data_IF_226313712190
#
_entry.id   IF_226313712190
#
_cell.length_a   1.000
_cell.length_b   1.000
_cell.length_c   1.000
_cell.angle_alpha   90.00
_cell.angle_beta   90.00
_cell.angle_gamma   90.00
#
_symmetry.space_group_name_H-M   'P 1'
#
loop_
_entity.id
_entity.type
_entity.pdbx_description
1 polymer ?
#
# COMPACT_ATOMS: atom_id res chain seq x y z
N UNK A 1 -17.47 -18.11 -11.31
CA UNK A 1 -16.30 -17.05 -11.73
C UNK A 1 -17.27 -15.71 -11.49
N UNK A 2 -16.52 -14.83 -10.99
CA UNK A 2 -17.39 -13.27 -10.28
C UNK A 2 -16.60 -12.33 -10.88
N UNK A 3 -17.36 -11.52 -11.93
CA UNK A 3 -16.98 -10.11 -12.34
C UNK A 3 -16.67 -9.23 -10.79
N UNK A 4 -15.76 -8.51 -11.46
CA UNK A 4 -15.10 -7.34 -10.54
C UNK A 4 -14.73 -5.86 -11.31
N UNK A 5 -15.64 -4.74 -11.01
CA UNK A 5 -15.23 -3.62 -11.27
C UNK A 5 -13.88 -3.00 -10.31
N UNK A 6 -12.89 -2.62 -10.85
CA UNK A 6 -11.92 -1.82 -10.01
C UNK A 6 -11.87 -0.44 -10.01
N UNK A 7 -12.08 0.60 -9.33
CA UNK A 7 -12.35 2.53 -9.72
C UNK A 7 -10.73 2.61 -9.64
N UNK A 8 -10.12 4.03 -10.31
CA UNK A 8 -9.11 3.96 -10.12
C UNK A 8 -8.30 4.47 -9.05
N UNK A 9 -9.17 5.00 -7.96
CA UNK A 9 -8.79 5.43 -6.19
C UNK A 9 -8.52 3.84 -5.52
N UNK A 10 -8.68 2.43 -6.42
CA UNK A 10 -9.04 1.45 -5.40
C UNK A 10 -7.98 0.51 -6.31
N UNK A 11 -7.32 -0.05 -5.15
CA UNK A 11 -6.08 -1.30 -5.45
C UNK A 11 -7.12 -3.01 -4.89
N UNK A 12 -7.34 -3.62 -5.20
CA UNK A 12 -7.09 -4.80 -5.14
C UNK A 12 -6.10 -5.98 -5.41
N UNK A 13 -6.16 -6.81 -4.09
CA UNK A 13 -5.12 -7.66 -3.06
C UNK A 13 -6.13 -9.16 -3.47
N UNK A 14 -5.21 -9.93 -4.84
CA UNK A 14 -6.35 -11.07 -4.80
C UNK A 14 -5.65 -12.59 -4.30
N UNK A 15 -6.13 -13.14 -3.36
CA UNK A 15 -5.37 -14.40 -2.34
C UNK A 15 -6.07 -15.71 -2.98
N UNK A 16 -5.04 -16.59 -3.02
CA UNK A 16 -5.09 -17.91 -3.15
C UNK A 16 -4.83 -18.97 -2.27
N UNK A 17 -5.64 -19.66 -1.54
CA UNK A 17 -4.96 -20.51 0.31
C UNK A 17 -4.33 -19.27 0.72
N UNK A 18 -4.83 -17.98 0.96
CA UNK A 18 -3.89 -17.35 1.93
C UNK A 18 -2.39 -16.66 1.37
N UNK A 19 -2.30 -16.59 -0.12
CA UNK A 19 -1.17 -15.93 -0.40
C UNK A 19 -1.90 -15.22 -1.77
N UNK A 20 -0.69 -14.28 -1.39
CA UNK A 20 -0.95 -13.02 -2.56
C UNK A 20 -0.66 -13.53 -3.97
N UNK A 21 -1.32 -13.80 -4.92
CA UNK A 21 -1.58 -13.94 -6.33
C UNK A 21 -1.41 -12.23 -7.19
N UNK A 22 -2.56 -11.64 -6.87
CA UNK A 22 -2.22 -10.80 -7.87
C UNK A 22 -2.41 -9.33 -7.15
N UNK A 23 -1.77 -8.11 -7.69
CA UNK A 23 -2.63 -6.61 -7.99
C UNK A 23 -3.21 -6.62 -8.78
N UNK A 24 -4.13 -6.09 -8.16
CA UNK A 24 -5.48 -5.11 -9.73
C UNK A 24 -5.07 -4.01 -9.26
N UNK A 25 -5.27 -2.94 -10.20
CA UNK A 25 -5.17 -1.83 -10.31
C UNK A 25 -7.11 -1.59 -10.85
N UNK A 26 -6.99 0.06 -11.27
CA UNK A 26 -8.41 0.53 -11.91
C UNK A 26 -8.32 -1.06 -13.31
N UNK A 27 -9.72 -1.29 -13.48
CA UNK A 27 -10.06 -1.93 -14.43
C UNK A 27 -11.53 -3.04 -14.18
N UNK A 28 -11.72 -4.28 -15.03
CA UNK A 28 -12.82 -4.93 -15.13
C UNK A 28 -11.90 -6.34 -15.11
N UNK A 29 -12.11 -7.63 -14.12
CA UNK A 29 -11.56 -8.52 -14.05
C UNK A 29 -12.29 -10.00 -13.79
N UNK A 30 -11.76 -10.74 -14.12
CA UNK A 30 -13.00 -11.87 -13.49
C UNK A 30 -11.93 -12.71 -12.50
N UNK A 31 -12.36 -13.17 -11.42
CA UNK A 31 -12.08 -13.89 -10.69
C UNK A 31 -12.58 -15.49 -10.74
N UNK A 32 -11.05 -15.68 -10.63
CA UNK A 32 -11.19 -17.55 -10.61
C UNK A 32 -11.89 -18.84 -9.30
N UNK A 33 -12.11 -19.66 -9.23
CA UNK A 33 -12.93 -20.30 -8.48
C UNK A 33 -11.59 -20.31 -7.37
N UNK A 34 -12.36 -19.80 -6.21
CA UNK A 34 -11.53 -20.32 -4.51
C UNK A 34 -10.53 -19.16 -4.43
N UNK A 35 -10.39 -17.73 -5.28
CA UNK A 35 -9.90 -16.97 -4.95
C UNK A 35 -10.63 -15.63 -4.04
N UNK A 36 -10.07 -14.95 -3.19
CA UNK A 36 -10.82 -14.24 -1.94
C UNK A 36 -9.89 -12.98 -2.44
N UNK A 37 -10.50 -11.71 -2.32
CA UNK A 37 -9.67 -10.18 -2.81
C UNK A 37 -10.46 -9.43 -1.33
N UNK A 38 -9.70 -8.83 -1.57
CA UNK A 38 -9.48 -7.28 -0.17
C UNK A 38 -8.91 -6.11 -1.49
N UNK A 39 -10.01 -5.22 -1.14
CA UNK A 39 -10.01 -3.49 -1.76
C UNK A 39 -9.68 -2.77 -0.33
N UNK A 40 -8.80 -2.44 -0.96
CA UNK A 40 -8.02 -0.87 -0.53
C UNK A 40 -8.61 0.05 -1.17
N UNK A 41 -8.38 1.33 -0.65
CA UNK A 41 -8.94 3.03 -0.71
C UNK A 41 -7.84 3.37 -1.06
N UNK A 42 -7.22 3.75 -2.41
CA UNK A 42 -5.41 4.63 -2.20
C UNK A 42 -5.22 5.83 -1.54
N UNK A 43 -6.85 6.54 -1.05
CA UNK A 43 -6.92 7.80 -0.59
C UNK A 43 -6.94 7.47 0.94
N UNK A 44 -6.99 6.66 1.50
CA UNK A 44 -6.73 6.10 2.94
C UNK A 44 -5.50 5.55 3.58
N UNK A 45 -5.26 6.02 4.55
CA UNK A 45 -3.84 4.89 5.48
C UNK A 45 -4.17 4.23 5.95
N UNK A 46 -3.49 3.39 5.54
CA UNK A 46 -3.75 1.98 5.93
C UNK A 46 -2.71 1.55 6.85
N UNK A 47 -2.90 0.88 8.36
CA UNK A 47 -1.75 0.31 8.71
C UNK A 47 -1.80 -1.15 9.05
N UNK A 48 -0.80 -1.51 7.66
CA UNK A 48 -0.03 -2.56 7.77
C UNK A 48 0.31 -3.59 9.01
N UNK A 49 0.39 -4.29 9.07
CA UNK A 49 1.13 -4.94 10.01
C UNK A 49 2.59 -5.48 9.92
N UNK A 50 3.57 -5.05 10.49
CA UNK A 50 4.94 -5.63 10.05
C UNK A 50 4.87 -7.28 8.93
N UNK A 51 4.11 -8.16 9.75
CA UNK A 51 4.45 -9.33 8.61
C UNK A 51 3.46 -9.73 7.93
N UNK A 52 2.27 -8.73 7.56
CA UNK A 52 1.37 -8.43 6.15
C UNK A 52 2.28 -7.75 5.18
N UNK A 53 2.84 -6.77 5.70
CA UNK A 53 3.72 -5.60 4.76
C UNK A 53 4.17 -6.79 4.31
N UNK A 54 5.59 -7.29 4.60
CA UNK A 54 6.73 -8.07 4.47
C UNK A 54 5.86 -9.06 3.20
N UNK A 55 4.96 -10.06 3.55
CA UNK A 55 4.38 -11.22 2.71
C UNK A 55 4.07 -10.34 1.61
N UNK A 56 3.54 -9.15 1.26
CA UNK A 56 2.70 -8.19 0.31
C UNK A 56 3.83 -7.57 -0.68
N UNK A 57 5.07 -7.61 0.24
CA UNK A 57 6.12 -6.78 -0.48
C UNK A 57 7.24 -7.78 -1.11
N UNK A 58 6.95 -9.36 -1.23
CA UNK A 58 7.20 -10.29 -1.93
C UNK A 58 6.55 -10.36 -3.21
N UNK A 59 5.65 -9.87 -3.47
CA UNK A 59 4.65 -9.51 -4.84
C UNK A 59 5.45 -8.48 -5.38
N UNK A 60 5.96 -8.40 -6.25
CA UNK A 60 6.87 -7.27 -7.11
C UNK A 60 5.75 -5.99 -7.72
N UNK A 61 4.75 -6.75 -8.08
CA UNK A 61 3.77 -5.74 -8.36
C UNK A 61 3.00 -5.20 -7.49
N UNK A 62 3.02 -5.21 -6.18
CA UNK A 62 2.65 -4.73 -4.71
C UNK A 62 3.47 -4.16 -4.52
N UNK A 63 4.68 -4.25 -4.62
CA UNK A 63 5.81 -2.91 -4.37
C UNK A 63 5.77 -1.97 -4.87
N UNK A 64 5.70 -1.98 -6.26
CA UNK A 64 5.62 -1.46 -7.03
C UNK A 64 4.96 -0.06 -6.99
N UNK A 65 3.34 -0.49 -6.42
CA UNK A 65 2.20 0.36 -6.18
C UNK A 65 2.42 1.33 -5.19
N UNK A 66 3.57 1.10 -4.11
CA UNK A 66 3.76 1.79 -2.68
C UNK A 66 4.86 2.57 -2.42
N UNK A 67 5.13 3.02 -2.18
CA UNK A 67 6.23 3.75 -1.47
C UNK A 67 6.31 3.45 -0.06
N UNK A 68 7.54 2.35 0.19
CA UNK A 68 7.81 1.68 1.74
C UNK A 68 9.14 3.06 2.13
N UNK A 69 7.67 3.13 3.61
CA UNK A 69 8.79 4.21 4.32
C UNK A 69 9.35 3.95 5.87
N UNK A 70 10.44 3.12 5.83
CA UNK A 70 11.49 2.69 7.23
C UNK A 70 11.62 3.81 8.35
N UNK A 71 11.13 3.85 9.40
CA UNK A 71 11.20 5.41 10.05
C UNK A 71 12.27 4.77 11.49
N UNK A 72 13.79 4.64 11.93
CA UNK A 72 14.02 4.06 12.84
C UNK A 72 13.36 4.73 14.04
N UNK A 73 13.73 4.33 15.07
CA UNK A 73 13.63 4.63 16.67
C UNK A 73 13.74 5.93 17.01
N UNK A 74 15.03 6.60 16.25
CA UNK A 74 15.68 7.72 16.53
C UNK A 74 14.98 8.77 15.18
N UNK A 75 14.12 8.65 14.34
CA UNK A 75 14.12 9.23 13.13
C UNK A 75 12.80 9.44 13.60
N UNK A 76 12.15 10.59 12.77
CA UNK A 76 10.60 11.12 12.48
C UNK A 76 10.50 11.11 11.21
N UNK A 77 9.70 10.40 10.51
CA UNK A 77 9.61 11.16 8.34
C UNK A 77 8.39 11.95 8.60
N UNK A 78 8.46 13.19 8.21
CA UNK A 78 7.50 14.47 7.91
C UNK A 78 7.09 13.64 6.20
N UNK A 79 5.57 13.32 6.29
CA UNK A 79 5.09 13.36 4.82
C UNK A 79 4.18 14.22 4.25
N UNK A 80 4.74 14.69 3.16
CA UNK A 80 4.44 15.99 2.68
C UNK A 80 2.87 14.86 1.13
N UNK A 81 2.20 15.85 0.69
CA UNK A 81 1.37 15.66 -0.17
C UNK A 81 1.13 16.39 -0.94
N UNK A 82 1.53 16.23 -2.10
CA UNK A 82 1.00 17.31 -3.46
C UNK A 82 1.94 18.83 -2.52
N UNK A 83 3.18 18.61 -2.15
CA UNK A 83 4.15 19.43 -1.72
C UNK A 83 3.53 20.25 -0.23
N UNK A 84 2.79 20.11 0.10
CA UNK A 84 1.91 20.10 1.68
C UNK A 84 1.92 19.32 2.57
N UNK A 85 2.44 20.05 4.10
CA UNK A 85 2.40 19.07 5.15
C UNK A 85 1.44 18.18 5.21
N UNK A 86 1.39 16.64 5.19
CA UNK A 86 0.10 15.63 5.92
C UNK A 86 0.08 15.52 7.20
N UNK A 87 1.37 14.02 7.42
CA UNK A 87 1.55 14.09 8.85
C UNK A 87 2.74 13.70 8.91
N UNK A 88 3.01 12.94 10.35
CA UNK A 88 4.59 12.71 11.07
C UNK A 88 4.11 11.26 11.28
N UNK A 89 5.04 10.34 10.34
CA UNK A 89 5.31 9.02 10.97
C UNK A 89 6.41 8.82 11.56
N UNK A 90 5.99 7.87 12.94
CA UNK A 90 7.09 7.44 14.26
C UNK A 90 7.86 6.16 13.44
N UNK A 91 8.50 5.78 14.37
CA UNK A 91 9.67 4.41 14.18
C UNK A 91 8.68 3.73 13.86
N UNK A 92 8.60 2.83 12.41
CA UNK A 92 8.13 1.53 11.76
C UNK A 92 8.64 1.66 10.64
N UNK A 93 7.30 0.57 10.07
CA UNK A 93 7.21 0.56 8.53
C UNK A 93 6.08 0.68 8.01
N UNK A 94 6.06 1.68 6.77
CA UNK A 94 4.85 2.09 6.56
C UNK A 94 4.53 1.89 4.76
N UNK A 95 3.43 1.52 4.71
CA UNK A 95 3.19 1.52 2.98
C UNK A 95 2.18 2.58 2.57
N UNK A 96 2.90 3.13 1.83
CA UNK A 96 1.83 4.34 1.30
C UNK A 96 1.55 4.14 -0.21
N UNK A 97 0.43 4.27 -0.64
CA UNK A 97 0.08 3.93 -2.16
C UNK A 97 0.41 5.39 -3.04
N UNK A 98 1.24 4.72 -4.07
CA UNK A 98 1.36 6.00 -5.26
C UNK A 98 0.10 6.40 -5.92
N UNK A 99 0.28 6.85 -6.90
CA UNK A 99 -0.36 7.16 -8.24
C UNK A 99 -1.85 8.32 -7.79
N UNK A 100 -2.31 8.09 -6.65
CA UNK A 100 -3.70 9.36 -6.49
C UNK A 100 -2.57 11.09 -6.21
N UNK A 101 -1.97 10.97 -5.49
CA UNK A 101 -0.86 12.00 -4.78
C UNK A 101 0.66 11.75 -5.19
N UNK A 102 1.26 12.73 -5.54
CA UNK A 102 2.75 13.00 -4.62
C UNK A 102 2.53 12.97 -3.70
N UNK A 103 3.80 11.96 -3.20
CA UNK A 103 4.36 11.67 -2.03
C UNK A 103 5.64 12.39 -1.56
N UNK A 104 6.16 12.82 -0.81
CA UNK A 104 7.92 12.59 -0.49
C UNK A 104 7.84 12.73 0.79
N UNK A 105 8.78 12.78 1.56
CA UNK A 105 8.98 12.07 2.85
C UNK A 105 10.13 12.57 2.72
N UNK A 106 10.55 12.95 4.21
CA UNK A 106 11.97 14.01 4.48
C UNK A 106 11.86 13.27 5.95
N UNK A 107 13.25 12.55 6.86
CA UNK A 107 13.55 12.31 7.56
C UNK A 107 13.92 13.05 8.36
N UNK A 108 14.10 13.58 9.68
CA UNK A 108 14.53 14.27 10.34
C UNK A 108 15.61 12.77 11.78
N UNK A 109 16.50 12.85 12.18
CA UNK A 109 17.11 12.39 13.31
C UNK A 109 16.39 13.39 14.15
N UNK A 110 16.18 12.50 15.54
CA UNK A 110 15.61 13.31 17.08
C UNK A 110 16.57 13.31 17.88
N UNK A 111 18.25 12.51 17.48
CA UNK A 111 19.29 12.82 18.42
C UNK A 111 19.92 13.86 18.39
#
# INVERSE_FOLDING_TARGET
MRKITINTNYVALVFKKGELKRVLTAGSYLLGFGETITMYDMSKDYDFSVAELDTYLLNADFAKLVYLVSVADNELALVYQNKNFKNVLRAGRYAIWKGLSEYSFVKVDIN
#
